data_IF_490935452737
#
_entry.id   IF_490935452737
#
_cell.length_a   1.000
_cell.length_b   1.000
_cell.length_c   1.000
_cell.angle_alpha   90.00
_cell.angle_beta   90.00
_cell.angle_gamma   90.00
#
_symmetry.space_group_name_H-M   'P 1'
#
loop_
_entity.id
_entity.type
_entity.pdbx_description
1 polymer ?
#
# COMPACT_ATOMS: atom_id res chain seq x y z
N UNK A 1 13.11 -13.86 -6.39
CA UNK A 1 12.42 -13.65 -5.71
C UNK A 1 11.30 -13.19 -5.79
N UNK A 2 10.06 -13.14 -5.54
CA UNK A 2 8.72 -12.61 -5.85
C UNK A 2 8.03 -11.68 -5.05
N UNK A 3 7.45 -10.50 -5.02
CA UNK A 3 7.38 -9.67 -4.48
C UNK A 3 6.10 -9.00 -5.09
N UNK A 4 4.56 -9.42 -4.42
CA UNK A 4 3.65 -8.15 -4.20
C UNK A 4 3.92 -6.77 -3.82
N UNK A 5 3.61 -5.95 -4.91
CA UNK A 5 3.26 -4.67 -4.91
C UNK A 5 1.88 -4.30 -5.02
N UNK A 6 1.05 -3.48 -4.18
CA UNK A 6 -0.31 -3.43 -3.86
C UNK A 6 0.06 -1.54 -4.51
N UNK A 7 -1.00 -1.27 -5.14
CA UNK A 7 -1.16 -0.05 -5.62
C UNK A 7 -0.09 0.28 -6.34
N UNK A 8 0.01 -0.46 -7.40
CA UNK A 8 1.38 0.00 -8.38
C UNK A 8 0.85 0.77 -9.55
N UNK A 9 -0.15 1.10 -9.71
CA UNK A 9 -0.20 1.74 -10.70
C UNK A 9 -0.55 3.51 -10.38
N UNK A 10 -0.63 3.86 -8.79
CA UNK A 10 -0.45 4.90 -8.03
C UNK A 10 0.78 5.52 -8.71
N UNK A 11 1.02 6.24 -8.37
CA UNK A 11 2.29 7.61 -8.61
C UNK A 11 4.14 7.00 -7.66
N UNK A 12 3.64 6.55 -6.33
CA UNK A 12 4.99 6.49 -5.31
C UNK A 12 5.11 4.50 -5.97
N UNK A 13 4.14 3.89 -6.49
CA UNK A 13 3.95 2.12 -6.25
C UNK A 13 4.58 1.89 -8.10
N UNK A 14 4.02 2.81 -8.82
CA UNK A 14 4.61 2.58 -10.24
C UNK A 14 6.40 3.40 -10.33
N UNK A 15 6.87 3.61 -9.85
CA UNK A 15 7.97 4.55 -9.58
C UNK A 15 8.81 3.08 -8.72
N UNK A 16 8.43 2.78 -7.68
CA UNK A 16 8.83 1.43 -6.76
C UNK A 16 8.98 0.27 -7.61
N UNK A 17 7.98 -0.33 -8.64
CA UNK A 17 7.86 -1.36 -9.44
C UNK A 17 9.02 -0.95 -11.04
N UNK A 18 9.40 0.34 -11.48
CA UNK A 18 9.87 0.51 -12.42
C UNK A 18 11.56 0.49 -11.81
N UNK A 19 11.89 1.16 -11.17
CA UNK A 19 13.04 0.88 -10.22
C UNK A 19 13.86 -0.26 -9.79
N UNK A 20 12.44 -1.15 -9.09
CA UNK A 20 13.21 -2.71 -8.84
C UNK A 20 13.31 -3.70 -10.47
N UNK A 21 12.62 -3.25 -11.50
CA UNK A 21 12.73 -3.82 -12.15
C UNK A 21 14.15 -3.90 -13.47
N UNK A 22 14.59 -2.45 -12.90
CA UNK A 22 15.39 -1.61 -13.41
C UNK A 22 17.16 -2.20 -13.45
N UNK A 23 16.76 -2.55 -11.86
CA UNK A 23 18.34 -2.33 -11.00
C UNK A 23 18.56 -4.19 -10.84
N UNK A 24 17.18 -4.92 -10.53
CA UNK A 24 17.38 -6.47 -10.16
C UNK A 24 16.71 -7.18 -11.37
N UNK A 25 17.81 -8.20 -11.78
CA UNK A 25 16.89 -9.59 -12.71
C UNK A 25 16.59 -10.54 -11.58
N UNK A 26 16.91 -10.68 -10.69
CA UNK A 26 15.99 -11.80 -9.80
C UNK A 26 15.26 -11.62 -9.38
N UNK A 27 14.44 -10.40 -9.28
CA UNK A 27 12.84 -10.10 -8.73
C UNK A 27 11.69 -10.25 -10.07
N UNK A 28 11.01 -11.01 -9.59
CA UNK A 28 9.33 -10.91 -9.93
C UNK A 28 8.45 -10.10 -9.10
N UNK A 29 7.81 -9.60 -10.14
CA UNK A 29 6.90 -8.44 -9.26
C UNK A 29 5.46 -8.86 -9.61
N UNK A 30 4.20 -9.10 -8.60
CA UNK A 30 3.09 -9.27 -8.79
C UNK A 30 2.72 -7.58 -8.31
N UNK A 31 1.77 -6.58 -9.54
CA UNK A 31 0.91 -5.67 -9.28
C UNK A 31 -0.52 -6.07 -8.90
N UNK A 32 -0.62 -5.36 -7.62
CA UNK A 32 -1.87 -5.35 -7.60
C UNK A 32 -3.14 -4.26 -7.58
N UNK A 33 -3.85 -3.74 -8.20
CA UNK A 33 -4.46 -2.47 -8.21
C UNK A 33 -5.70 -2.70 -8.34
N UNK A 34 -6.92 -1.75 -7.46
CA UNK A 34 -8.09 -1.35 -7.78
C UNK A 34 -8.51 -0.75 -8.82
N UNK A 35 -7.80 0.09 -9.50
CA UNK A 35 -7.95 1.30 -10.66
C UNK A 35 -9.14 1.92 -9.68
N UNK A 36 -8.53 2.44 -8.49
CA UNK A 36 -9.44 3.55 -7.66
C UNK A 36 -8.64 4.58 -8.41
N UNK A 37 -8.87 5.96 -7.59
CA UNK A 37 -8.70 7.64 -7.95
C UNK A 37 -7.13 7.38 -7.34
N UNK A 38 -6.41 8.00 -8.59
CA UNK A 38 -5.08 7.94 -8.53
C UNK A 38 -4.08 7.13 -9.47
N UNK A 39 -4.71 6.17 -9.71
CA UNK A 39 -4.38 4.86 -10.56
C UNK A 39 -4.32 5.00 -12.29
N UNK A 40 -2.87 4.91 -12.67
CA UNK A 40 -2.80 5.45 -14.17
C UNK A 40 -2.20 4.14 -14.97
N UNK A 41 -2.51 3.29 -15.50
CA UNK A 41 -1.71 2.28 -16.35
C UNK A 41 -0.66 2.95 -17.10
N UNK A 42 -0.81 4.06 -17.85
CA UNK A 42 0.32 4.96 -18.21
C UNK A 42 1.70 5.00 -17.59
N UNK A 43 1.35 4.81 -16.14
CA UNK A 43 2.55 5.00 -15.31
C UNK A 43 3.58 3.65 -15.24
N UNK A 44 2.77 2.53 -16.01
CA UNK A 44 3.46 1.13 -16.27
C UNK A 44 3.62 0.67 -17.97
N UNK A 45 2.76 1.36 -19.00
CA UNK A 45 2.98 0.56 -19.94
C UNK A 45 4.79 0.45 -20.29
N UNK A 46 5.55 1.03 -20.12
CA UNK A 46 7.01 0.72 -20.59
C UNK A 46 7.12 -1.02 -20.05
N UNK A 47 6.36 -1.53 -19.14
CA UNK A 47 7.06 -2.93 -18.32
C UNK A 47 5.84 -3.69 -18.51
N UNK A 48 4.39 -3.52 -19.08
CA UNK A 48 3.52 -4.30 -19.21
C UNK A 48 3.54 -5.50 -19.74
N UNK A 49 4.46 -5.88 -20.76
CA UNK A 49 4.51 -7.05 -21.13
C UNK A 49 5.88 -7.76 -20.45
N UNK A 50 6.60 -7.12 -19.73
CA UNK A 50 7.50 -7.78 -19.02
C UNK A 50 7.49 -9.00 -18.41
N UNK A 51 8.54 -9.97 -18.75
CA UNK A 51 8.32 -11.41 -18.13
C UNK A 51 8.10 -11.32 -16.79
N UNK A 52 8.76 -10.76 -16.07
CA UNK A 52 9.09 -10.54 -14.31
C UNK A 52 8.44 -9.70 -14.20
N UNK A 53 7.24 -9.12 -14.92
CA UNK A 53 5.92 -8.37 -14.39
C UNK A 53 4.47 -8.63 -15.09
N UNK A 54 3.70 -8.97 -13.32
CA UNK A 54 2.56 -9.47 -13.75
C UNK A 54 1.30 -8.65 -13.18
N UNK A 55 0.60 -8.07 -13.69
CA UNK A 55 -0.56 -6.88 -13.28
C UNK A 55 -2.15 -8.01 -12.85
N UNK A 56 -2.38 -7.96 -12.27
CA UNK A 56 -3.74 -8.23 -11.50
C UNK A 56 -4.69 -6.96 -10.98
N UNK A 57 -5.80 -7.02 -11.35
CA UNK A 57 -6.95 -5.68 -11.09
C UNK A 57 -7.91 -6.53 -10.27
N UNK A 58 -7.52 -5.91 -8.73
CA UNK A 58 -8.11 -6.44 -7.58
C UNK A 58 -8.03 -5.48 -6.37
N UNK A 59 -9.06 -5.49 -5.46
CA UNK A 59 -8.85 -4.51 -4.13
C UNK A 59 -8.29 -5.71 -2.79
N UNK A 60 -7.55 -4.85 -1.89
CA UNK A 60 -6.54 -5.26 -1.22
C UNK A 60 -7.73 -5.75 -0.31
N UNK A 61 -8.95 -5.51 -0.43
CA UNK A 61 -10.48 -5.85 0.78
C UNK A 61 -10.26 -6.91 0.21
N UNK A 62 -10.18 -7.40 -0.79
CA UNK A 62 -10.95 -8.92 -1.17
C UNK A 62 -9.99 -10.08 -0.83
N UNK A 63 -10.40 -10.73 0.36
CA UNK A 63 -9.87 -11.70 1.54
C UNK A 63 -9.24 -12.37 0.53
N UNK A 64 -9.97 -13.20 -0.40
CA UNK A 64 -9.69 -14.54 -1.26
C UNK A 64 -8.58 -14.76 -2.35
N UNK A 65 -8.86 -13.59 -2.93
CA UNK A 65 -7.98 -13.31 -4.10
C UNK A 65 -6.47 -12.84 -3.59
N UNK A 66 -6.32 -12.32 -2.17
CA UNK A 66 -5.17 -11.66 -1.63
C UNK A 66 -4.51 -12.79 -0.61
N UNK A 67 -5.44 -13.41 -0.56
CA UNK A 67 -4.69 -14.86 0.18
C UNK A 67 -4.29 -16.46 -0.82
N UNK A 68 -4.62 -15.72 -1.73
CA UNK A 68 -3.96 -16.53 -3.23
C UNK A 68 -3.06 -15.97 -3.36
N UNK A 69 -2.69 -14.87 -3.77
CA UNK A 69 -1.52 -13.97 -4.64
C UNK A 69 -0.60 -14.27 -3.64
N UNK A 70 -0.67 -13.73 -2.14
CA UNK A 70 -0.02 -13.75 -0.77
C UNK A 70 1.03 -15.02 -0.76
N UNK A 71 0.66 -16.24 -0.98
CA UNK A 71 0.53 -17.60 -0.70
C UNK A 71 2.29 -17.80 -1.66
N UNK A 72 2.33 -17.35 -2.63
CA UNK A 72 2.85 -17.67 -4.11
C UNK A 72 4.03 -16.78 -3.73
N UNK A 73 4.09 -15.36 -2.95
CA UNK A 73 5.09 -14.25 -2.76
C UNK A 73 5.59 -14.23 -1.43
N UNK A 74 7.06 -13.70 -1.56
CA UNK A 74 7.88 -13.82 -0.87
C UNK A 74 7.60 -12.23 0.35
N UNK A 75 7.16 -11.66 -0.27
CA UNK A 75 6.98 -10.12 0.38
C UNK A 75 6.31 -9.60 -0.19
N UNK A 76 5.38 -8.90 0.78
CA UNK A 76 4.45 -7.82 -0.22
C UNK A 76 4.57 -6.32 0.70
N UNK A 77 4.61 -5.64 -0.50
CA UNK A 77 5.21 -3.99 -0.41
C UNK A 77 3.97 -3.21 -0.41
N UNK A 78 3.13 -2.49 0.66
CA UNK A 78 1.57 -2.26 0.37
C UNK A 78 1.68 -0.73 0.46
N UNK A 79 1.26 -0.31 -0.75
CA UNK A 79 1.25 1.39 -1.40
C UNK A 79 -0.56 1.59 -1.36
N UNK A 80 -1.17 0.98 -1.61
CA UNK A 80 -2.64 0.67 -1.79
C UNK A 80 -3.46 1.63 -1.09
N UNK A 81 -3.75 3.00 -1.03
CA UNK A 81 -4.55 3.63 0.28
C UNK A 81 -5.37 4.53 -1.11
N UNK A 82 -6.05 5.24 -0.64
CA UNK A 82 -6.93 6.69 -1.13
C UNK A 82 -6.34 7.66 -0.52
N UNK A 83 -5.61 8.70 -0.78
CA UNK A 83 -4.33 9.82 -0.36
C UNK A 83 -5.14 11.26 0.11
N UNK A 84 -5.69 11.74 -1.23
CA UNK A 84 -6.13 12.89 -1.43
C UNK A 84 -6.94 13.52 -0.11
N UNK A 85 -6.45 14.12 0.53
CA UNK A 85 -6.61 15.18 1.72
C UNK A 85 -8.23 15.60 1.89
N UNK A 86 -8.65 16.26 0.94
CA UNK A 86 -9.94 17.23 0.63
C UNK A 86 -10.62 16.19 0.34
N UNK A 87 -10.14 14.50 -0.56
CA UNK A 87 -11.89 13.69 -0.77
C UNK A 87 -11.77 13.19 0.79
N UNK A 88 -10.59 12.91 1.44
CA UNK A 88 -10.85 12.25 2.77
C UNK A 88 -11.98 13.00 3.59
N UNK A 89 -12.10 14.48 3.81
CA UNK A 89 -12.62 15.67 4.51
C UNK A 89 -14.42 15.53 3.73
N UNK A 90 -14.22 15.06 2.43
CA UNK A 90 -15.73 15.27 1.48
C UNK A 90 -16.27 13.72 2.08
N UNK A 91 -15.37 12.87 2.03
CA UNK A 91 -16.13 11.66 2.20
C UNK A 91 -15.17 10.51 2.76
N UNK A 92 -15.41 10.28 4.08
CA UNK A 92 -13.88 9.52 4.95
C UNK A 92 -14.39 7.93 4.73
N UNK A 93 -15.67 7.43 3.76
CA UNK A 93 -15.48 6.06 3.86
C UNK A 93 -14.55 5.01 3.11
N UNK A 94 -14.51 6.01 1.47
CA UNK A 94 -13.79 5.04 1.21
C UNK A 94 -11.75 4.89 1.88
N UNK A 95 -11.63 5.90 2.58
CA UNK A 95 -10.27 5.46 3.02
C UNK A 95 -10.68 4.66 4.68
N UNK A 96 -12.03 4.93 5.05
CA UNK A 96 -11.90 3.61 6.08
C UNK A 96 -12.05 2.32 5.30
N UNK A 97 -12.30 2.05 4.05
CA UNK A 97 -12.05 0.80 4.01
C UNK A 97 -11.27 0.46 3.06
N UNK A 98 -10.50 1.25 2.33
CA UNK A 98 -8.92 1.32 1.64
C UNK A 98 -8.23 0.77 2.88
N UNK A 99 -7.76 2.03 3.14
CA UNK A 99 -6.80 2.56 4.19
C UNK A 99 -6.25 1.32 5.67
N UNK A 100 -8.24 1.12 6.40
CA UNK A 100 -7.96 0.28 7.62
C UNK A 100 -8.10 -0.98 7.01
N UNK A 101 -9.41 -1.51 6.81
CA UNK A 101 -9.98 -2.42 6.22
C UNK A 101 -8.90 -3.30 5.13
N UNK A 102 -8.66 -2.47 4.29
CA UNK A 102 -7.18 -3.36 3.46
C UNK A 102 -6.13 -3.37 4.11
N UNK A 103 -5.32 -2.24 4.54
CA UNK A 103 -4.33 -2.72 5.61
C UNK A 103 -4.60 -4.06 6.36
N UNK A 104 -5.58 -4.22 7.28
CA UNK A 104 -5.88 -5.06 8.18
C UNK A 104 -6.04 -6.70 7.72
N UNK A 105 -6.73 -6.62 6.20
CA UNK A 105 -7.13 -7.73 5.11
C UNK A 105 -5.77 -8.16 4.87
N UNK A 106 -4.39 -7.49 4.50
CA UNK A 106 -3.47 -7.79 4.33
C UNK A 106 -2.73 -8.14 5.53
N UNK A 107 -2.46 -7.70 6.58
CA UNK A 107 -1.97 -7.79 7.67
C UNK A 107 -2.46 -9.35 8.15
N UNK A 108 -3.58 -9.59 8.53
CA UNK A 108 -4.21 -10.75 8.72
C UNK A 108 -3.73 -12.03 8.48
N UNK A 109 -3.44 -11.90 6.38
CA UNK A 109 -3.19 -12.45 5.68
C UNK A 109 -2.22 -13.34 5.58
N UNK A 110 -0.95 -11.95 6.02
CA UNK A 110 0.20 -12.39 6.19
C UNK A 110 1.05 -12.80 7.15
N UNK A 111 0.60 -12.86 8.50
CA UNK A 111 0.83 -13.77 9.97
C UNK A 111 -0.13 -14.82 9.65
N UNK A 112 -0.63 -14.85 9.27
CA UNK A 112 -1.12 -16.60 9.21
C UNK A 112 -0.06 -17.23 8.09
N UNK A 113 0.12 -16.48 7.08
CA UNK A 113 0.97 -17.43 5.77
C UNK A 113 2.36 -16.80 6.03
N UNK A 114 2.68 -16.45 7.85
CA UNK A 114 3.83 -16.39 7.92
C UNK A 114 4.94 -15.66 6.85
N UNK A 115 4.47 -14.53 6.07
CA UNK A 115 5.15 -13.74 4.75
C UNK A 115 5.14 -12.25 5.96
N UNK A 116 6.82 -11.71 4.97
CA UNK A 116 6.89 -10.43 5.57
C UNK A 116 6.25 -9.63 4.52
N UNK A 117 5.50 -7.87 5.42
CA UNK A 117 5.32 -6.76 4.81
C UNK A 117 5.72 -5.73 4.84
N UNK A 118 5.64 -4.63 4.18
CA UNK A 118 6.45 -3.27 4.24
C UNK A 118 5.02 -2.87 3.87
N UNK A 119 4.99 -1.53 4.96
CA UNK A 119 3.54 -0.79 4.94
C UNK A 119 4.01 0.32 4.94
N UNK A 120 3.74 0.87 3.88
CA UNK A 120 4.07 2.58 3.14
C UNK A 120 3.48 3.65 4.16
N UNK A 121 3.52 4.29 4.66
CA UNK A 121 2.34 5.38 5.46
C UNK A 121 2.77 6.74 5.26
N UNK A 122 2.66 7.50 5.67
CA UNK A 122 2.99 9.22 5.70
C UNK A 122 3.24 9.57 7.14
N UNK A 123 3.97 10.98 6.83
CA UNK A 123 4.08 11.93 8.00
C UNK A 123 2.90 12.50 8.71
N UNK A 124 2.01 12.76 7.94
CA UNK A 124 0.46 13.27 8.15
C UNK A 124 0.09 12.59 9.41
N UNK A 125 0.60 11.54 9.72
CA UNK A 125 0.09 10.92 10.79
C UNK A 125 0.28 11.51 12.35
N UNK A 126 1.52 12.34 12.20
CA UNK A 126 1.80 12.69 13.35
C UNK A 126 1.45 14.44 13.20
N UNK A 127 0.35 14.58 12.12
CA UNK A 127 -0.01 16.37 12.30
C UNK A 127 0.93 17.21 11.95
N UNK A 128 0.89 18.25 12.42
CA UNK A 128 1.65 19.83 12.14
C UNK A 128 2.29 19.78 13.55
N UNK A 129 3.63 20.13 13.38
CA UNK A 129 4.40 20.20 14.82
C UNK A 129 4.71 21.94 14.95
N UNK A 130 4.77 22.17 15.75
CA UNK A 130 4.60 23.91 15.78
C UNK A 130 6.14 24.56 15.73
N UNK A 131 7.04 23.28 16.08
CA UNK A 131 8.57 23.81 16.09
C UNK A 131 9.03 21.99 16.02
N UNK A 132 10.29 21.75 15.20
CA UNK A 132 10.90 20.84 15.44
C UNK A 132 10.54 19.49 14.35
N UNK A 133 10.97 18.39 13.97
CA UNK A 133 10.86 17.47 13.69
C UNK A 133 10.56 15.98 14.26
N UNK A 134 9.16 15.25 13.85
CA UNK A 134 8.66 14.48 14.19
C UNK A 134 10.38 13.31 14.09
N UNK A 135 9.73 12.23 14.92
CA UNK A 135 10.68 10.95 15.26
C UNK A 135 9.45 9.37 15.25
N UNK A 136 10.15 8.32 15.12
CA UNK A 136 9.37 7.06 15.40
C UNK A 136 8.92 7.08 16.68
N UNK A 137 8.86 7.77 17.79
CA UNK A 137 8.58 7.56 18.50
C UNK A 137 7.52 8.64 19.31
N UNK A 138 7.33 9.88 18.25
CA UNK A 138 6.48 11.10 18.56
C UNK A 138 5.15 10.80 18.23
N UNK A 139 4.52 11.20 19.11
CA UNK A 139 2.75 10.91 19.37
C UNK A 139 2.24 11.11 17.92
N UNK A 140 1.34 9.81 17.68
CA UNK A 140 0.54 10.22 16.52
C UNK A 140 -0.83 11.42 16.42
N UNK A 141 -0.69 12.06 15.88
CA UNK A 141 -1.96 13.70 15.95
C UNK A 141 -2.45 13.72 14.57
N UNK A 142 -3.20 12.99 13.97
CA UNK A 142 -3.36 13.24 12.49
C UNK A 142 -4.54 14.28 12.61
N UNK A 143 -4.53 15.46 11.67
CA UNK A 143 -5.63 16.24 11.39
C UNK A 143 -6.37 16.07 10.19
N UNK A 144 -6.77 14.76 9.72
CA UNK A 144 -7.95 14.77 8.74
C UNK A 144 -8.25 13.18 8.60
N UNK A 145 -9.41 12.77 7.79
CA UNK A 145 -10.09 11.65 8.11
C UNK A 145 -8.67 10.45 7.23
N UNK A 146 -7.84 11.48 6.10
CA UNK A 146 -6.69 10.71 5.31
C UNK A 146 -5.76 9.78 6.47
N UNK A 147 -5.36 10.81 7.11
CA UNK A 147 -3.92 10.83 7.93
C UNK A 147 -4.82 9.92 9.09
N UNK A 148 -5.60 10.33 9.65
CA UNK A 148 -6.35 9.21 10.71
C UNK A 148 -6.61 7.72 10.27
N UNK A 149 -6.89 7.63 9.09
CA UNK A 149 -6.93 6.12 8.85
C UNK A 149 -5.10 5.46 8.24
N UNK A 150 -4.68 6.23 7.70
CA UNK A 150 -3.33 5.96 7.96
C UNK A 150 -2.45 5.32 9.39
N UNK A 151 -2.89 6.31 10.46
CA UNK A 151 -2.05 6.33 11.39
C UNK A 151 -2.78 4.94 12.52
N UNK A 152 -3.91 4.60 12.25
CA UNK A 152 -4.85 3.74 12.17
C UNK A 152 -4.36 2.23 11.90
N UNK A 153 -4.25 2.11 10.38
CA UNK A 153 -3.34 1.13 9.93
C UNK A 153 -2.01 0.95 10.70
N UNK A 154 -1.04 1.58 10.99
CA UNK A 154 -0.09 1.86 11.46
C UNK A 154 -0.15 1.23 13.11
N UNK A 155 -1.18 1.59 13.43
CA UNK A 155 -1.33 0.90 15.15
C UNK A 155 -2.09 -0.60 15.11
N UNK A 156 -3.01 -1.09 14.08
CA UNK A 156 -2.67 -2.06 13.66
C UNK A 156 -1.77 -3.19 13.50
N UNK A 157 -1.16 -2.51 12.88
CA UNK A 157 0.50 -3.59 12.04
C UNK A 157 1.24 -3.64 13.49
N UNK A 158 1.41 -2.72 14.42
CA UNK A 158 2.27 -2.53 15.37
C UNK A 158 1.61 -3.45 16.64
N UNK A 159 0.34 -3.57 16.25
CA UNK A 159 -0.21 -4.83 17.71
C UNK A 159 -0.23 -6.09 17.26
N UNK A 160 0.45 -6.76 16.17
CA UNK A 160 0.10 -8.14 15.71
C UNK A 160 1.77 -8.67 15.66
#
# INVERSE_FOLDING_TARGET
MKLLVTGGLGFIGSNFILKLLKKSDDLEIVNVDAELHGADRRNLSEIENHKKYEFVKGNITNRHLMEEIISKCDLVVNFAAESFVDRSISDANPFLVSNIRGAFTLLDIITKQKKRMIQISTDEVFGSLSSGTATEESKLNPSSPYAATKAAAELLINSY
#
